data_IF_587380907570
#
_entry.id   IF_587380907570
#
_cell.length_a   1.000
_cell.length_b   1.000
_cell.length_c   1.000
_cell.angle_alpha   90.00
_cell.angle_beta   90.00
_cell.angle_gamma   90.00
#
_symmetry.space_group_name_H-M   'P 1'
#
loop_
_entity.id
_entity.type
_entity.pdbx_description
1 polymer ?
#
# COMPACT_ATOMS: atom_id res chain seq x y z
N UNK A 1 -4.74 37.53 -8.52
CA UNK A 1 -3.57 36.91 -9.09
C UNK A 1 -2.71 36.22 -7.89
N UNK A 2 -3.15 34.71 -7.43
CA UNK A 2 -2.33 34.02 -7.00
C UNK A 2 -1.20 33.41 -7.19
N UNK A 3 0.13 34.50 -6.97
CA UNK A 3 1.49 34.35 -7.51
C UNK A 3 1.92 33.19 -7.12
N UNK A 4 2.16 32.19 -8.20
CA UNK A 4 3.37 30.98 -7.56
C UNK A 4 3.79 30.79 -6.07
N UNK A 5 2.75 29.87 -5.78
CA UNK A 5 3.65 29.19 -4.33
C UNK A 5 4.42 27.95 -4.18
N UNK A 6 5.30 28.38 -4.16
CA UNK A 6 6.77 27.28 -4.10
C UNK A 6 5.86 26.31 -3.20
N UNK A 7 5.08 26.64 -2.25
CA UNK A 7 4.60 25.44 -1.40
C UNK A 7 3.61 24.34 -1.75
N UNK A 8 2.97 24.99 -2.95
CA UNK A 8 2.03 23.98 -3.90
C UNK A 8 3.56 23.28 -4.74
N UNK A 9 4.25 23.81 -5.26
CA UNK A 9 5.49 22.83 -5.98
C UNK A 9 6.14 21.75 -5.35
N UNK A 10 6.43 22.22 -4.04
CA UNK A 10 6.86 21.41 -3.30
C UNK A 10 6.40 20.38 -2.53
N UNK A 11 5.36 19.42 -3.83
CA UNK A 11 4.90 18.10 -2.84
C UNK A 11 6.25 16.96 -3.01
N UNK A 12 6.63 16.79 -1.80
CA UNK A 12 7.56 16.97 -1.40
C UNK A 12 7.52 15.21 -0.86
N UNK A 13 8.09 14.72 -1.94
CA UNK A 13 7.92 13.14 -2.30
C UNK A 13 7.71 12.44 -0.53
N UNK A 14 8.13 12.93 0.18
CA UNK A 14 7.64 12.89 1.74
C UNK A 14 5.95 12.06 1.63
N UNK A 15 5.46 13.27 1.34
CA UNK A 15 3.82 13.21 1.52
C UNK A 15 3.20 12.02 0.84
N UNK A 16 3.89 11.40 0.04
CA UNK A 16 3.78 10.39 -0.77
C UNK A 16 4.25 8.88 0.19
N UNK A 17 5.10 9.29 0.74
CA UNK A 17 5.76 7.95 1.48
C UNK A 17 4.79 8.26 3.06
N UNK A 18 4.21 9.08 3.69
CA UNK A 18 3.75 9.12 4.31
C UNK A 18 2.28 8.65 4.54
N UNK A 19 1.56 9.06 3.19
CA UNK A 19 0.19 7.90 3.07
C UNK A 19 0.07 7.16 2.62
N UNK A 20 1.25 6.65 1.99
CA UNK A 20 1.73 5.04 1.56
C UNK A 20 1.85 4.20 3.09
N UNK A 21 2.65 4.97 3.64
CA UNK A 21 3.26 3.77 5.39
C UNK A 21 1.89 4.37 6.36
N UNK A 22 0.53 5.49 6.39
CA UNK A 22 -0.64 5.52 6.80
C UNK A 22 -1.49 3.94 6.64
N UNK A 23 -1.62 4.31 4.71
CA UNK A 23 -2.30 3.19 3.97
C UNK A 23 -2.00 1.84 4.64
N UNK A 24 -0.57 1.46 4.62
CA UNK A 24 -0.23 -0.06 5.18
C UNK A 24 -0.59 -0.38 5.94
N UNK A 25 -0.51 0.46 6.84
CA UNK A 25 -0.92 0.35 8.81
C UNK A 25 -2.36 -0.15 9.23
N UNK A 26 -2.87 1.05 7.95
CA UNK A 26 -4.66 0.56 7.80
C UNK A 26 -4.20 -0.38 7.79
N UNK A 27 -4.15 -0.98 6.57
CA UNK A 27 -4.35 -2.31 5.86
C UNK A 27 -3.87 -3.73 6.52
N UNK A 28 -2.86 -3.48 7.41
CA UNK A 28 -2.35 -4.38 7.93
C UNK A 28 -3.00 -5.05 9.30
N UNK A 29 -3.95 -4.04 9.55
CA UNK A 29 -4.91 -4.16 10.67
C UNK A 29 -6.14 -4.95 10.23
N UNK A 30 -6.76 -5.47 9.37
CA UNK A 30 -7.41 -6.50 9.04
C UNK A 30 -6.71 -8.04 8.56
N UNK A 31 -5.51 -7.54 8.00
CA UNK A 31 -4.59 -9.11 7.47
C UNK A 31 -4.11 -9.83 8.85
N UNK A 32 -4.18 -8.70 9.93
CA UNK A 32 -2.87 -9.40 11.47
C UNK A 32 -4.50 -9.73 11.82
N UNK A 33 -5.53 -9.51 11.90
CA UNK A 33 -6.61 -10.50 12.62
C UNK A 33 -7.17 -11.52 11.85
N UNK A 34 -7.00 -11.92 10.13
CA UNK A 34 -7.03 -13.02 9.62
C UNK A 34 -5.96 -13.71 10.22
N UNK A 35 -4.90 -13.39 10.40
CA UNK A 35 -4.01 -14.50 10.83
C UNK A 35 -3.82 -14.43 12.40
N UNK A 36 -4.22 -13.77 13.40
CA UNK A 36 -4.99 -13.84 15.17
C UNK A 36 -5.74 -15.40 14.99
N UNK A 37 -6.54 -15.18 13.76
CA UNK A 37 -8.38 -15.78 13.77
C UNK A 37 -7.59 -17.42 13.63
N UNK A 38 -6.41 -17.97 12.71
CA UNK A 38 -5.66 -19.15 11.81
C UNK A 38 -6.99 -19.29 11.58
N UNK A 39 -7.64 -18.73 10.39
CA UNK A 39 -8.24 -18.48 9.26
C UNK A 39 -7.43 -19.76 7.91
N UNK A 40 -8.04 -20.19 7.46
CA UNK A 40 -7.75 -20.74 6.11
C UNK A 40 -7.15 -19.56 5.17
N UNK A 41 -7.24 -18.65 5.59
CA UNK A 41 -6.79 -17.15 4.80
C UNK A 41 -5.11 -16.87 5.22
N UNK A 42 -4.69 -17.61 6.00
CA UNK A 42 -3.90 -17.06 6.63
C UNK A 42 -2.82 -16.85 5.75
N UNK A 43 -2.30 -17.90 4.68
CA UNK A 43 -0.90 -17.97 3.58
C UNK A 43 -1.42 -17.09 3.03
N UNK A 44 -2.73 -16.47 2.23
CA UNK A 44 -3.37 -15.21 1.04
C UNK A 44 -2.57 -13.66 2.20
N UNK A 45 -3.12 -13.89 3.49
CA UNK A 45 -2.82 -12.70 4.32
C UNK A 45 -1.03 -12.55 4.65
N UNK A 46 -0.39 -13.10 4.50
CA UNK A 46 0.96 -13.30 4.90
C UNK A 46 1.70 -12.75 3.36
N UNK A 47 1.24 -13.52 2.46
CA UNK A 47 1.70 -12.65 0.91
C UNK A 47 1.27 -11.12 0.77
N UNK A 48 0.27 -11.09 1.12
CA UNK A 48 -0.39 -9.73 1.35
C UNK A 48 0.48 -8.77 2.30
N UNK A 49 0.72 -9.14 2.98
CA UNK A 49 1.59 -8.25 4.00
C UNK A 49 2.91 -8.08 3.23
N UNK A 50 3.77 -9.35 3.03
CA UNK A 50 5.25 -8.86 2.57
C UNK A 50 4.61 -8.30 1.09
N UNK A 51 3.64 -8.47 0.10
CA UNK A 51 3.99 -7.54 -0.89
C UNK A 51 3.58 -6.04 -0.52
N UNK A 52 3.23 -5.87 0.87
CA UNK A 52 2.72 -4.11 0.88
C UNK A 52 3.68 -3.39 1.35
N UNK A 53 4.93 -4.32 2.45
CA UNK A 53 5.68 -4.04 2.95
C UNK A 53 6.82 -3.62 2.02
N UNK A 54 6.77 -5.15 0.90
CA UNK A 54 7.73 -4.85 -0.12
C UNK A 54 7.87 -3.28 -1.21
N UNK A 55 6.13 -3.50 -1.44
CA UNK A 55 5.88 -2.08 -2.24
C UNK A 55 6.28 -0.83 -1.50
N UNK A 56 6.04 -0.76 -0.08
CA UNK A 56 6.38 0.42 0.76
C UNK A 56 8.23 0.36 0.36
N UNK A 57 8.73 -0.61 0.54
CA UNK A 57 10.45 -0.17 0.83
C UNK A 57 10.95 0.10 -0.82
N UNK A 58 9.97 -0.41 -2.02
CA UNK A 58 10.14 -0.17 -3.52
C UNK A 58 10.45 1.44 -3.53
N UNK A 59 8.57 1.84 -2.78
CA UNK A 59 8.20 3.51 -2.89
C UNK A 59 9.86 4.30 -1.96
N UNK A 60 10.08 3.53 -0.93
CA UNK A 60 11.13 4.60 -0.22
C UNK A 60 12.70 4.33 -1.34
N UNK A 61 13.08 3.56 -1.64
CA UNK A 61 13.89 3.38 -2.84
C UNK A 61 13.58 4.28 -3.76
N UNK A 62 12.58 4.20 -4.74
CA UNK A 62 12.39 4.83 -5.75
C UNK A 62 12.83 6.85 -5.18
N UNK A 63 12.47 7.31 -4.22
CA UNK A 63 12.06 8.37 -3.75
C UNK A 63 13.99 8.77 -3.33
N UNK A 64 14.53 7.86 -3.14
CA UNK A 64 15.72 8.40 -2.74
C UNK A 64 17.49 8.18 -3.91
N UNK A 65 16.54 7.24 -5.21
CA UNK A 65 17.22 6.94 -6.09
C UNK A 65 16.97 7.85 -7.26
N UNK A 66 15.64 8.45 -7.74
CA UNK A 66 15.60 9.43 -8.75
C UNK A 66 15.58 10.78 -8.20
N UNK A 67 16.44 11.33 -8.99
CA UNK A 67 16.74 12.42 -9.01
C UNK A 67 15.64 13.21 -9.66
N UNK A 68 15.15 13.12 -10.65
CA UNK A 68 14.54 13.51 -11.63
C UNK A 68 12.65 13.94 -11.60
N UNK A 69 12.35 14.98 -11.17
CA UNK A 69 11.84 15.29 -9.80
C UNK A 69 9.92 14.85 -10.64
N UNK A 70 10.04 15.26 -12.14
CA UNK A 70 8.51 14.73 -12.53
C UNK A 70 8.54 13.08 -12.59
N UNK A 71 9.39 12.22 -12.69
CA UNK A 71 9.54 10.84 -12.76
C UNK A 71 9.47 10.32 -11.62
N UNK A 72 9.74 11.01 -10.74
CA UNK A 72 9.72 10.31 -9.29
C UNK A 72 8.30 10.73 -8.85
N UNK A 73 7.54 11.34 -9.03
CA UNK A 73 6.29 11.42 -8.84
C UNK A 73 5.39 10.38 -9.55
N UNK A 74 5.60 10.24 -10.40
CA UNK A 74 4.98 9.18 -11.27
C UNK A 74 5.18 7.65 -10.65
N UNK A 75 6.72 7.38 -10.50
CA UNK A 75 6.65 6.27 -9.80
C UNK A 75 6.30 6.18 -8.56
N UNK A 76 6.11 7.07 -7.88
CA UNK A 76 5.67 7.45 -6.08
C UNK A 76 4.17 6.78 -6.66
N UNK A 77 3.39 7.30 -7.05
CA UNK A 77 2.06 7.21 -7.82
C UNK A 77 1.88 5.85 -7.93
N UNK A 78 2.71 5.17 -9.19
CA UNK A 78 2.00 3.89 -9.39
C UNK A 78 2.57 2.71 -8.65
N UNK A 79 3.54 3.33 -7.43
CA UNK A 79 4.06 2.44 -6.12
C UNK A 79 2.32 2.56 -5.36
N UNK A 80 2.15 3.54 -5.02
CA UNK A 80 0.81 3.60 -4.16
C UNK A 80 -0.86 2.90 -4.44
N UNK A 81 -0.95 3.31 -6.57
CA UNK A 81 -1.83 2.51 -6.77
C UNK A 81 -1.26 0.70 -7.09
N UNK A 82 -0.31 0.23 -6.93
CA UNK A 82 0.10 -1.12 -6.77
C UNK A 82 -0.29 -1.71 -5.63
N UNK A 83 -0.06 -1.06 -4.52
CA UNK A 83 -0.13 -1.35 -3.29
C UNK A 83 -2.03 -1.31 -2.86
N UNK A 84 -2.70 -0.37 -2.96
CA UNK A 84 -4.08 -0.10 -3.44
C UNK A 84 -4.91 -1.79 -3.66
N UNK A 85 -4.42 -1.55 -5.05
CA UNK A 85 -4.44 -3.17 -5.99
C UNK A 85 -4.30 -4.10 -5.15
N UNK A 86 -3.24 -4.19 -4.71
CA UNK A 86 -2.49 -5.47 -3.73
C UNK A 86 -3.71 -5.85 -2.48
N UNK A 87 -3.71 -4.59 -1.94
CA UNK A 87 -4.65 -4.63 -0.76
C UNK A 87 -6.19 -5.06 -1.07
N UNK A 88 -6.60 -4.58 -2.28
CA UNK A 88 -8.33 -4.76 -2.69
C UNK A 88 -8.19 -6.31 -3.02
N UNK A 89 -7.60 -6.87 -3.91
CA UNK A 89 -7.41 -7.93 -4.53
C UNK A 89 -7.26 -9.41 -3.30
N UNK A 90 -6.30 -9.20 -2.45
CA UNK A 90 -5.89 -9.88 -1.31
C UNK A 90 -7.39 -9.74 0.20
N UNK A 91 -7.55 -9.03 -0.11
CA UNK A 91 -9.01 -8.47 0.99
C UNK A 91 -10.28 -9.23 0.34
N UNK A 92 -10.56 -9.51 -0.80
CA UNK A 92 -11.22 -10.18 -1.50
C UNK A 92 -10.97 -11.50 -1.79
N UNK A 93 -9.94 -11.07 -1.72
CA UNK A 93 -10.04 -13.59 -1.75
C UNK A 93 -9.87 -13.88 -0.32
N UNK A 94 -9.09 -13.02 0.55
CA UNK A 94 -9.57 -13.76 2.18
C UNK A 94 -10.77 -13.92 2.37
N UNK A 95 -11.53 -12.47 2.21
CA UNK A 95 -13.17 -12.60 2.39
C UNK A 95 -14.01 -14.00 1.78
N UNK A 96 -13.43 -14.42 0.24
CA UNK A 96 -13.95 -15.46 -0.51
C UNK A 96 -13.50 -16.84 -0.04
N UNK A 97 -12.35 -16.57 0.64
CA UNK A 97 -11.89 -18.37 1.46
C UNK A 97 -12.56 -18.46 2.84
N UNK A 98 -12.87 -17.21 3.73
CA UNK A 98 -13.57 -17.39 4.66
C UNK A 98 -14.85 -17.42 4.56
N UNK A 99 -15.52 -16.96 3.29
CA UNK A 99 -17.09 -17.28 3.87
C UNK A 99 -17.11 -18.83 3.14
N UNK A 100 -16.34 -19.01 2.17
CA UNK A 100 -16.35 -20.40 1.48
C UNK A 100 -16.43 -21.75 2.42
N UNK A 101 -15.92 -20.87 3.27
CA UNK A 101 -15.56 -21.74 4.71
C UNK A 101 -16.50 -22.00 6.04
N UNK A 102 -18.07 -21.68 6.12
CA UNK A 102 -18.98 -21.41 6.59
C UNK A 102 -19.96 -22.41 6.23
N UNK A 103 -20.07 -23.58 7.05
CA UNK A 103 -21.11 -24.13 6.49
C UNK A 103 -22.84 -23.81 6.31
N UNK A 104 -23.32 -24.07 5.03
CA UNK A 104 -25.09 -23.36 4.86
C UNK A 104 -25.47 -24.64 5.53
#
# INVERSE_FOLDING_TARGET
>A
MATNQPALRSSSGTVWLISSAVFVVVCLVPLIGIIAVRSAAVPVALIAIVLLVGLLAAQFVVRVRISAPRHRLRWLAACMLAMAVVALISMMVCVSIVWSSVPR
#
